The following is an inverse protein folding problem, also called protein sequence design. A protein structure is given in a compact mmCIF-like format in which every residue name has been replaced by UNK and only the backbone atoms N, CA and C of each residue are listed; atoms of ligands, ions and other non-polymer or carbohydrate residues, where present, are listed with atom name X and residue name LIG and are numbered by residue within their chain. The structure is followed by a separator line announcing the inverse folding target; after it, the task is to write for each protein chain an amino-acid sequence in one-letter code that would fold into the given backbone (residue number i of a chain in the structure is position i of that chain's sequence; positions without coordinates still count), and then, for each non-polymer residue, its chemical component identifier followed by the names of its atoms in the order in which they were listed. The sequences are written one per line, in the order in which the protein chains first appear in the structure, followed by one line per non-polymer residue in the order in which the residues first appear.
data_IF_423616360622
#
_entry.id   IF_423616360622
#
_cell.length_a   1.000
_cell.length_b   1.000
_cell.length_c   1.000
_cell.angle_alpha   90.00
_cell.angle_beta   90.00
_cell.angle_gamma   90.00
#
_symmetry.space_group_name_H-M   'P 1'
#
loop_
_entity.id
_entity.type
_entity.pdbx_description
1 polymer ?
#
# COMPACT_ATOMS: atom_id res chain seq x y z
N UNK A 1 -2.97 29.79 -61.85
CA UNK A 1 -1.77 29.07 -61.33
C UNK A 1 -1.52 29.75 -59.64
N UNK A 2 -2.15 29.23 -58.62
CA UNK A 2 -1.88 30.22 -57.43
C UNK A 2 -1.56 29.11 -56.76
N UNK A 3 -0.46 29.19 -56.55
CA UNK A 3 0.40 28.33 -54.88
C UNK A 3 -0.48 28.53 -53.73
N UNK A 4 -0.50 27.70 -53.38
CA UNK A 4 -0.98 27.41 -52.22
C UNK A 4 0.10 27.62 -51.49
N UNK A 5 0.45 28.73 -50.38
CA UNK A 5 1.41 28.42 -49.47
C UNK A 5 1.13 27.51 -48.33
N UNK A 6 1.94 26.09 -48.26
CA UNK A 6 1.91 25.45 -46.84
C UNK A 6 2.29 26.16 -45.79
N UNK A 7 1.04 26.33 -45.23
CA UNK A 7 1.06 26.65 -43.83
C UNK A 7 2.24 25.38 -42.29
N UNK A 8 3.50 26.02 -42.26
CA UNK A 8 3.93 25.20 -41.14
C UNK A 8 3.19 25.18 -40.00
N UNK A 9 2.30 24.10 -40.04
CA UNK A 9 1.83 23.35 -38.56
C UNK A 9 3.08 23.36 -37.66
N UNK A 10 3.62 24.70 -36.81
CA UNK A 10 4.26 24.77 -35.54
C UNK A 10 3.49 23.09 -34.68
N UNK A 11 5.15 22.56 -34.65
CA UNK A 11 4.69 21.19 -33.49
C UNK A 11 4.19 21.89 -32.11
N UNK A 12 2.94 21.97 -31.61
CA UNK A 12 2.60 21.65 -29.88
C UNK A 12 3.22 20.10 -29.93
N UNK A 13 4.56 20.60 -29.02
CA UNK A 13 4.59 19.53 -28.12
C UNK A 13 5.79 20.02 -26.86
N UNK A 14 4.24 20.42 -26.21
CA UNK A 14 5.22 20.25 -24.23
C UNK A 14 5.20 18.78 -24.31
N UNK A 15 6.43 18.51 -24.17
CA UNK A 15 6.97 16.77 -24.07
C UNK A 15 6.67 16.52 -22.44
N UNK A 16 6.15 15.30 -22.42
CA UNK A 16 5.80 15.12 -21.01
C UNK A 16 6.81 15.34 -20.39
N UNK A 17 6.36 15.67 -19.79
CA UNK A 17 7.32 15.97 -18.30
C UNK A 17 8.08 14.59 -17.08
N UNK A 18 9.13 14.41 -16.96
CA UNK A 18 9.98 13.32 -16.53
C UNK A 18 9.12 13.16 -15.15
N UNK A 19 8.95 11.52 -14.65
CA UNK A 19 8.79 11.69 -13.65
C UNK A 19 9.97 11.19 -12.72
N UNK A 20 11.01 11.54 -13.17
CA UNK A 20 12.40 11.74 -12.51
C UNK A 20 12.39 12.72 -11.82
N UNK A 21 12.04 13.73 -12.11
CA UNK A 21 12.19 15.26 -11.77
C UNK A 21 10.07 15.94 -10.82
N UNK A 22 9.62 14.67 -10.16
CA UNK A 22 8.83 14.77 -9.51
C UNK A 22 9.72 14.47 -7.91
N UNK A 23 9.01 15.42 -7.28
CA UNK A 23 9.41 15.38 -5.75
C UNK A 23 8.15 15.50 -5.08
N UNK A 24 7.55 14.09 -4.67
CA UNK A 24 6.25 14.37 -3.48
C UNK A 24 7.13 14.10 -2.44
N UNK A 25 6.41 15.42 -1.67
CA UNK A 25 6.20 15.37 -0.04
C UNK A 25 5.39 14.52 0.60
N UNK A 26 5.54 13.55 1.46
CA UNK A 26 4.71 12.98 2.33
C UNK A 26 4.98 13.95 3.75
N UNK A 27 3.85 14.62 4.33
CA UNK A 27 4.43 15.02 5.94
C UNK A 27 4.26 14.30 6.71
N UNK A 28 5.01 14.35 7.93
CA UNK A 28 5.07 13.43 8.91
C UNK A 28 4.11 13.00 9.39
N UNK A 29 2.91 13.91 9.54
CA UNK A 29 1.99 13.38 9.99
C UNK A 29 0.97 12.44 9.37
N UNK A 30 1.13 12.51 8.68
CA UNK A 30 0.32 11.43 7.52
C UNK A 30 1.67 10.42 7.54
N UNK A 31 2.59 9.93 7.27
CA UNK A 31 3.27 8.53 7.44
C UNK A 31 2.74 7.92 9.36
N UNK A 32 2.11 8.95 10.33
CA UNK A 32 2.37 8.68 11.49
C UNK A 32 0.77 7.86 11.66
N UNK A 33 0.00 8.82 10.51
CA UNK A 33 -1.78 8.48 10.35
C UNK A 33 -1.62 7.07 9.46
N UNK A 34 -0.49 7.06 8.47
CA UNK A 34 -0.79 5.80 7.96
C UNK A 34 -0.01 4.43 8.65
N UNK A 35 -0.08 4.18 10.19
CA UNK A 35 0.33 3.76 11.05
C UNK A 35 -0.36 2.75 11.55
N UNK A 36 -1.59 2.48 10.01
CA UNK A 36 -2.58 1.46 10.78
C UNK A 36 -2.78 0.13 9.55
N UNK A 37 -2.76 -1.12 9.93
CA UNK A 37 -3.19 -1.89 8.77
C UNK A 37 -3.84 -1.96 8.02
N UNK A 38 -3.61 -2.23 6.54
CA UNK A 38 -4.57 -1.76 5.88
C UNK A 38 -5.97 -2.50 5.88
N UNK A 39 -7.00 -2.11 5.65
CA UNK A 39 -8.25 -2.97 5.04
C UNK A 39 -8.56 -4.01 5.15
N UNK A 40 -7.60 -4.61 4.31
CA UNK A 40 -7.61 -6.13 3.86
C UNK A 40 -6.88 -6.96 4.85
N UNK A 41 -6.63 -6.70 5.80
CA UNK A 41 -6.23 -6.95 7.24
C UNK A 41 -7.12 -6.71 8.59
N UNK A 42 -7.80 -5.98 8.53
CA UNK A 42 -8.97 -5.67 9.62
C UNK A 42 -9.89 -6.93 10.13
N UNK A 43 -9.87 -7.75 9.34
CA UNK A 43 -10.54 -8.89 9.93
C UNK A 43 -9.83 -10.44 10.19
N UNK A 44 -8.74 -10.22 9.88
CA UNK A 44 -7.51 -11.21 9.75
C UNK A 44 -7.42 -11.48 11.27
N UNK A 45 -7.20 -13.00 11.54
CA UNK A 45 -7.35 -13.46 12.61
C UNK A 45 -6.73 -14.89 12.46
N UNK A 46 -5.60 -14.96 13.93
CA UNK A 46 -5.00 -16.34 13.92
C UNK A 46 -6.24 -17.40 14.00
N UNK A 47 -7.07 -17.08 14.72
CA UNK A 47 -8.16 -18.64 14.75
C UNK A 47 -9.39 -18.78 13.23
N UNK A 48 -9.19 -17.68 12.30
CA UNK A 48 -9.49 -18.10 10.72
C UNK A 48 -7.91 -18.45 9.77
N UNK A 49 -7.09 -18.96 10.36
CA UNK A 49 -5.69 -19.25 9.73
C UNK A 49 -5.92 -20.91 9.36
N UNK A 50 -5.98 -21.63 8.23
CA UNK A 50 -6.31 -22.66 8.06
C UNK A 50 -4.81 -23.68 7.64
N UNK A 51 -4.19 -24.40 9.11
CA UNK A 51 -2.63 -24.52 8.47
C UNK A 51 -2.85 -25.62 6.93
N UNK A 52 -1.95 -25.69 6.41
CA UNK A 52 -1.74 -27.09 5.27
C UNK A 52 -1.28 -28.09 6.48
N UNK A 53 -2.04 -29.45 6.44
CA UNK A 53 -1.52 -30.24 7.09
C UNK A 53 0.31 -31.16 6.91
N UNK A 54 -0.09 -30.59 5.64
CA UNK A 54 2.01 -31.09 5.01
C UNK A 54 3.06 -30.23 5.55
N UNK A 55 2.48 -28.56 6.33
CA UNK A 55 3.30 -28.16 6.78
C UNK A 55 3.26 -27.95 8.28
N UNK A 56 4.12 -28.38 8.98
CA UNK A 56 4.44 -28.52 10.38
C UNK A 56 4.39 -27.24 10.89
N UNK A 57 5.19 -26.66 10.33
CA UNK A 57 5.65 -25.48 10.70
C UNK A 57 4.42 -24.10 10.85
N UNK A 58 3.90 -24.37 9.94
CA UNK A 58 2.45 -23.21 9.78
C UNK A 58 1.78 -23.37 10.94
N UNK A 59 1.03 -24.30 11.70
CA UNK A 59 0.57 -24.51 12.73
C UNK A 59 1.41 -24.18 13.92
N UNK A 60 2.93 -24.56 14.13
CA UNK A 60 3.67 -23.85 14.90
C UNK A 60 4.26 -22.08 14.91
N UNK A 61 3.62 -21.58 13.49
CA UNK A 61 3.70 -20.46 13.50
C UNK A 61 2.36 -19.72 14.14
N UNK A 62 1.51 -20.53 14.27
CA UNK A 62 0.38 -19.62 14.76
C UNK A 62 0.20 -20.03 16.36
N UNK A 63 0.94 -20.87 16.33
CA UNK A 63 0.99 -21.35 18.12
C UNK A 63 2.02 -20.46 18.78
N UNK A 64 3.31 -19.90 17.75
CA UNK A 64 3.70 -19.63 19.23
C UNK A 64 3.62 -17.37 18.70
N UNK A 65 3.09 -17.57 17.28
CA UNK A 65 2.61 -15.65 17.43
C UNK A 65 1.42 -15.66 18.43
N UNK A 66 0.10 -16.09 18.29
CA UNK A 66 -0.35 -16.54 18.79
C UNK A 66 -0.18 -16.38 20.34
N UNK A 67 0.19 -16.90 21.09
CA UNK A 67 0.97 -16.28 22.71
C UNK A 67 1.93 -15.56 22.57
N UNK A 68 2.57 -15.06 21.50
CA UNK A 68 3.32 -13.89 21.86
C UNK A 68 2.27 -12.54 21.72
N UNK A 69 1.21 -12.78 20.75
CA UNK A 69 0.23 -11.52 20.68
C UNK A 69 -0.48 -10.97 22.13
N UNK A 70 -1.43 -12.34 22.73
CA UNK A 70 -1.23 -12.25 24.20
C UNK A 70 -0.56 -11.27 25.40
N UNK A 71 0.81 -11.40 25.11
CA UNK A 71 1.57 -10.91 25.77
C UNK A 71 1.42 -9.04 25.43
N UNK A 72 1.36 -8.70 24.58
CA UNK A 72 1.08 -7.42 23.90
C UNK A 72 0.37 -6.83 24.72
N UNK A 73 -0.64 -7.13 25.38
CA UNK A 73 -1.91 -6.11 25.91
C UNK A 73 -2.34 -4.97 25.52
N UNK A 74 -3.84 -5.07 25.33
CA UNK A 74 -5.36 -4.85 24.71
C UNK A 74 -5.06 -3.06 23.87
N UNK A 75 -3.71 -2.23 23.86
CA UNK A 75 -3.62 -0.97 23.81
C UNK A 75 -3.61 -0.63 22.35
N UNK A 76 -3.04 -1.50 21.70
CA UNK A 76 -3.02 -0.92 20.34
C UNK A 76 -3.70 -1.53 18.95
N UNK A 77 -4.28 -2.70 19.02
CA UNK A 77 -4.94 -3.10 17.48
C UNK A 77 -6.24 -2.95 17.13
N UNK A 78 -7.17 -1.84 18.02
CA UNK A 78 -8.34 -1.18 17.03
C UNK A 78 -8.13 0.07 15.72
N UNK A 79 -7.79 -0.77 15.04
CA UNK A 79 -7.69 0.22 14.11
C UNK A 79 -8.85 0.72 13.69
N UNK A 80 -9.45 1.84 14.19
CA UNK A 80 -10.96 2.52 14.00
C UNK A 80 -10.89 3.43 12.83
N UNK A 81 -11.13 2.56 12.00
CA UNK A 81 -11.56 2.98 10.54
C UNK A 81 -12.94 3.40 10.78
N UNK A 82 -12.63 4.38 10.25
CA UNK A 82 -14.25 5.69 10.06
C UNK A 82 -14.06 5.88 8.63
#
# INVERSE_FOLDING_TARGET
MSTRALTEAAPSSAAPLSLCSREPRVPAERLVAEMVPPPRFDSVRFDTYIPDPNQPSQTQAVEVLSGFAEGLGGAHASGAGK
#
